data_IF_773662530591
#
_entry.id   IF_773662530591
#
_cell.length_a   1.000
_cell.length_b   1.000
_cell.length_c   1.000
_cell.angle_alpha   90.00
_cell.angle_beta   90.00
_cell.angle_gamma   90.00
#
_symmetry.space_group_name_H-M   'P 1'
#
loop_
_entity.id
_entity.type
_entity.pdbx_description
1 polymer ?
#
# COMPACT_ATOMS: atom_id res chain seq x y z
N UNK A 1 6.12 1.44 19.33
CA UNK A 1 6.34 2.79 18.61
C UNK A 1 5.16 3.10 17.74
N UNK A 2 5.57 2.27 16.76
CA UNK A 2 4.05 2.09 15.67
C UNK A 2 2.80 2.15 16.67
N UNK A 3 1.87 2.73 16.50
CA UNK A 3 0.61 2.19 16.88
C UNK A 3 0.42 0.77 16.23
N UNK A 4 -0.44 -0.11 17.10
CA UNK A 4 -1.23 -1.30 16.42
C UNK A 4 -0.29 -2.36 15.73
N UNK A 5 0.48 -2.19 15.34
CA UNK A 5 1.63 -2.88 15.01
C UNK A 5 2.27 -3.79 15.63
N UNK A 6 2.40 -4.94 16.23
CA UNK A 6 2.93 -6.00 16.92
C UNK A 6 4.55 -6.17 16.20
N UNK A 7 4.72 -6.54 14.92
CA UNK A 7 5.95 -7.23 14.26
C UNK A 7 6.95 -5.92 13.79
N UNK A 8 8.20 -6.00 13.20
CA UNK A 8 8.99 -5.39 12.05
C UNK A 8 9.62 -6.12 11.17
N UNK A 9 9.47 -5.80 10.37
CA UNK A 9 10.39 -6.17 9.39
C UNK A 9 11.71 -5.59 8.78
N UNK A 10 13.08 -5.48 8.65
CA UNK A 10 13.82 -4.63 8.10
C UNK A 10 14.31 -5.06 6.64
N UNK A 11 14.34 -4.27 5.98
CA UNK A 11 14.52 -3.93 4.44
C UNK A 11 15.76 -2.72 4.34
N UNK A 12 16.40 -2.77 2.80
CA UNK A 12 17.54 -1.86 2.42
C UNK A 12 16.92 -0.79 1.58
N UNK A 13 15.48 -1.00 1.07
CA UNK A 13 15.33 -0.35 0.33
C UNK A 13 12.99 0.25 0.38
N UNK A 14 12.57 0.75 -0.13
CA UNK A 14 11.41 1.24 -0.34
C UNK A 14 10.55 -0.14 -0.88
N UNK A 15 10.96 -0.19 -2.18
CA UNK A 15 10.73 -1.07 -3.05
C UNK A 15 10.75 -2.58 -2.20
N UNK A 16 11.62 -2.36 -1.74
CA UNK A 16 11.53 -4.29 -1.12
C UNK A 16 10.66 -4.54 0.08
N UNK A 17 10.45 -3.58 0.71
CA UNK A 17 9.39 -3.95 2.12
C UNK A 17 8.25 -3.62 1.36
N UNK A 18 7.79 -2.65 0.60
CA UNK A 18 6.02 -2.63 -0.17
C UNK A 18 5.82 -3.97 -0.76
N UNK A 19 7.09 -3.83 -1.81
CA UNK A 19 6.66 -5.36 -2.40
C UNK A 19 6.81 -6.59 -1.55
N UNK A 20 7.63 -6.99 0.25
CA UNK A 20 7.60 -7.82 0.84
C UNK A 20 5.44 -7.52 1.47
N UNK A 21 5.28 -6.45 1.72
CA UNK A 21 3.90 -6.36 2.33
C UNK A 21 3.10 -6.68 1.38
N UNK A 22 2.91 -6.55 0.21
CA UNK A 22 2.52 -7.59 -0.87
C UNK A 22 2.26 -8.97 -0.78
N UNK A 23 3.43 -9.10 -1.08
CA UNK A 23 3.73 -10.68 -1.23
C UNK A 23 3.29 -10.82 0.42
N UNK A 24 3.40 -10.84 1.27
CA UNK A 24 2.90 -11.24 2.92
C UNK A 24 1.31 -10.97 2.55
N UNK A 25 0.34 -10.20 1.87
CA UNK A 25 -0.95 -9.94 2.13
C UNK A 25 -1.54 -11.16 0.69
N UNK A 26 -0.55 -11.46 -0.17
CA UNK A 26 -1.00 -12.55 -1.09
C UNK A 26 -0.84 -14.15 -0.30
N UNK A 27 0.20 -14.05 0.48
CA UNK A 27 0.43 -15.06 1.13
C UNK A 27 -0.76 -15.17 2.41
N UNK A 28 -1.48 -14.48 3.34
CA UNK A 28 -1.99 -14.75 3.97
C UNK A 28 -3.35 -14.95 3.95
N UNK A 29 -4.03 -14.09 2.32
CA UNK A 29 -5.41 -14.35 1.93
C UNK A 29 -5.75 -15.64 0.71
N UNK A 30 -4.76 -15.57 0.33
CA UNK A 30 -3.99 -16.49 -0.92
C UNK A 30 -5.06 -16.07 -1.91
N UNK A 31 -4.94 -14.74 -1.87
CA UNK A 31 -5.22 -14.01 -3.13
C UNK A 31 -4.21 -13.11 -4.43
N UNK A 32 -5.01 -13.14 -5.02
CA UNK A 32 -4.15 -12.52 -6.36
C UNK A 32 -3.94 -11.22 -6.79
N UNK A 33 -4.64 -10.41 -6.72
CA UNK A 33 -4.52 -9.01 -6.95
C UNK A 33 -4.26 -7.90 -6.18
N UNK A 34 -3.74 -7.15 -6.52
CA UNK A 34 -2.85 -5.76 -5.70
C UNK A 34 -3.71 -4.49 -6.72
N UNK A 35 -3.94 -3.69 -5.45
CA UNK A 35 -4.78 -2.71 -6.08
C UNK A 35 -4.37 -1.26 -5.47
N UNK A 36 -3.66 -0.23 -6.65
CA UNK A 36 -3.70 0.68 -6.15
C UNK A 36 -3.85 2.35 -7.00
N UNK A 37 -3.78 3.46 -6.22
CA UNK A 37 -4.56 4.71 -7.38
C UNK A 37 -3.32 4.91 -8.44
N UNK A 38 -4.19 4.67 -9.63
CA UNK A 38 -3.15 4.80 -10.87
C UNK A 38 -2.48 5.95 -11.41
N UNK A 39 -2.71 7.18 -10.51
CA UNK A 39 -2.46 8.54 -10.84
C UNK A 39 -1.39 8.82 -9.70
N UNK A 40 -0.90 7.57 -9.10
CA UNK A 40 -0.10 7.70 -8.22
C UNK A 40 1.24 7.56 -8.75
N UNK A 41 2.42 8.42 -8.72
CA UNK A 41 3.80 8.32 -9.54
C UNK A 41 4.82 6.97 -9.20
N UNK A 42 5.05 6.64 -7.91
CA UNK A 42 5.83 5.67 -7.55
C UNK A 42 5.28 5.27 -6.63
N UNK A 43 5.53 3.80 -6.12
CA UNK A 43 5.43 2.80 -5.34
C UNK A 43 6.74 1.71 -5.30
N UNK A 44 7.34 1.15 -6.21
CA UNK A 44 7.94 0.36 -6.34
C UNK A 44 8.69 0.26 -7.94
N UNK A 45 10.04 -0.32 -7.97
CA UNK A 45 10.36 -0.49 -9.42
C UNK A 45 9.80 -2.21 -9.91
N UNK A 46 9.48 -3.13 -9.04
CA UNK A 46 9.02 -4.10 -9.34
C UNK A 46 7.98 -4.40 -9.74
N UNK A 47 7.73 -5.61 -10.31
CA UNK A 47 6.60 -5.90 -11.61
C UNK A 47 5.46 -5.55 -11.21
N UNK A 48 5.02 -5.68 -10.12
CA UNK A 48 3.35 -5.43 -9.81
C UNK A 48 2.76 -3.91 -10.06
N UNK A 49 4.59 -3.25 -9.74
CA UNK A 49 3.78 -1.37 -9.98
C UNK A 49 4.37 -1.22 -11.34
N UNK A 50 5.60 -1.48 -11.28
CA UNK A 50 6.27 -0.43 -12.55
C UNK A 50 5.39 -1.07 -13.97
N UNK A 51 5.18 -2.27 -13.73
CA UNK A 51 3.67 -3.08 -15.06
C UNK A 51 2.98 -2.36 -15.43
N UNK A 52 2.48 -1.73 -14.63
CA UNK A 52 1.25 -0.58 -14.85
C UNK A 52 1.43 1.17 -15.28
N UNK A 53 3.11 1.20 -14.75
CA UNK A 53 3.19 2.61 -15.36
C UNK A 53 3.61 2.38 -16.66
N UNK A 54 3.96 4.24 -17.40
CA UNK A 54 4.69 4.02 -19.04
C UNK A 54 5.19 3.38 -19.00
N UNK A 55 6.43 2.87 -17.74
CA UNK A 55 8.33 2.20 -18.23
C UNK A 55 7.82 0.71 -18.24
N UNK A 56 7.01 0.32 -18.75
CA UNK A 56 6.71 -1.16 -18.21
C UNK A 56 7.28 -2.32 -19.29
N UNK A 57 8.49 -1.88 -19.97
CA UNK A 57 8.92 -2.68 -20.80
C UNK A 57 9.79 -3.62 -20.32
N UNK A 58 9.79 -5.01 -20.68
CA UNK A 58 10.20 -5.90 -19.88
C UNK A 58 9.64 -6.78 -18.86
N UNK A 59 8.53 -6.36 -19.01
CA UNK A 59 7.52 -6.90 -17.72
C UNK A 59 6.49 -8.14 -18.49
N UNK A 60 6.47 -9.35 -18.27
CA UNK A 60 5.27 -10.29 -18.52
C UNK A 60 4.03 -9.67 -18.37
N UNK A 61 3.12 -10.05 -19.41
CA UNK A 61 1.70 -9.95 -19.46
C UNK A 61 0.94 -10.18 -17.95
N UNK A 62 1.36 -11.20 -17.62
CA UNK A 62 0.95 -12.09 -16.70
C UNK A 62 1.24 -11.65 -15.49
N UNK A 63 2.17 -10.74 -15.41
CA UNK A 63 2.86 -10.15 -14.29
C UNK A 63 1.91 -8.98 -14.27
N UNK A 64 1.81 -8.21 -15.09
CA UNK A 64 1.28 -6.98 -15.03
C UNK A 64 -0.75 -7.30 -14.88
N UNK A 65 -1.01 -7.98 -15.54
CA UNK A 65 -2.32 -8.90 -15.07
C UNK A 65 -3.18 -9.00 -13.65
N UNK A 66 -2.05 -9.21 -12.97
CA UNK A 66 -1.89 -9.51 -11.16
C UNK A 66 -2.09 -7.91 -10.60
N UNK A 67 -2.15 -6.89 -11.70
CA UNK A 67 -2.28 -5.66 -10.85
C UNK A 67 -3.96 -4.66 -11.74
N UNK A 68 -4.35 -4.58 -10.38
CA UNK A 68 -5.73 -3.32 -11.18
C UNK A 68 -5.42 -1.59 -10.30
N UNK A 69 -5.77 -0.88 -10.87
CA UNK A 69 -5.76 0.49 -11.05
C UNK A 69 -6.95 1.01 -10.62
N UNK A 70 -7.27 2.08 -9.58
CA UNK A 70 -8.52 2.82 -9.20
C UNK A 70 -8.09 4.07 -9.47
N UNK A 71 -9.46 5.26 -9.24
CA UNK A 71 -8.39 6.53 -9.29
C UNK A 71 -8.86 7.27 -8.13
N UNK A 72 -7.29 7.83 -7.26
CA UNK A 72 -7.20 8.23 -6.34
C UNK A 72 -8.69 9.35 -5.90
N UNK A 73 -9.25 10.00 -6.63
CA UNK A 73 -10.40 11.23 -6.39
C UNK A 73 -11.52 10.52 -6.61
N UNK A 74 -12.09 9.56 -6.85
CA UNK A 74 -13.05 8.90 -7.19
C UNK A 74 -12.89 6.95 -6.71
N UNK A 75 -13.74 6.54 -4.99
CA UNK A 75 -13.92 5.30 -4.69
C UNK A 75 -14.67 4.52 -5.17
N UNK A 76 -15.66 5.10 -5.86
CA UNK A 76 -16.62 4.04 -6.72
C UNK A 76 -16.00 3.32 -7.59
N UNK A 77 -14.78 3.82 -8.38
CA UNK A 77 -13.86 3.08 -8.89
C UNK A 77 -13.50 1.60 -8.04
N UNK A 78 -12.70 1.94 -6.95
CA UNK A 78 -12.21 1.12 -6.29
C UNK A 78 -13.50 -0.30 -5.86
N UNK A 79 -14.43 0.07 -5.39
CA UNK A 79 -16.29 -0.49 -5.17
C UNK A 79 -16.43 -1.48 -6.36
N UNK A 80 -16.10 -0.71 -7.33
CA UNK A 80 -16.50 -1.67 -8.76
C UNK A 80 -15.12 -2.68 -8.79
N UNK A 81 -14.25 -2.48 -8.90
CA UNK A 81 -12.96 -3.67 -8.97
C UNK A 81 -13.55 -4.40 -7.83
N UNK A 82 -14.00 -4.40 -6.47
CA UNK A 82 -14.24 -5.09 -5.73
C UNK A 82 -15.45 -5.76 -5.60
N UNK A 83 -16.36 -5.59 -6.30
CA UNK A 83 -17.86 -5.90 -7.26
C UNK A 83 -17.53 -6.87 -8.34
N UNK A 84 -16.43 -6.69 -9.02
CA UNK A 84 -16.00 -7.35 -10.82
C UNK A 84 -14.91 -8.30 -10.07
N UNK A 85 -14.38 -8.43 -8.79
CA UNK A 85 -13.11 -9.29 -8.16
C UNK A 85 -13.66 -9.71 -6.94
N UNK A 86 -14.65 -9.99 -6.57
CA UNK A 86 -15.11 -10.53 -5.32
C UNK A 86 -14.06 -11.98 -4.90
N UNK A 87 -13.22 -11.39 -3.78
CA UNK A 87 -12.57 -12.54 -2.95
C UNK A 87 -11.48 -12.38 -3.48
N UNK A 88 -10.62 -11.89 -4.76
CA UNK A 88 -10.03 -11.78 -5.50
C UNK A 88 -8.87 -10.90 -5.25
N UNK A 89 -8.99 -10.04 -4.65
CA UNK A 89 -7.88 -8.63 -4.30
C UNK A 89 -7.54 -9.22 -3.04
N UNK A 90 -6.46 -8.98 -2.98
CA UNK A 90 -5.53 -9.33 -1.66
C UNK A 90 -5.18 -8.15 -0.91
N UNK A 91 -4.45 -7.05 -1.71
CA UNK A 91 -4.16 -5.69 -1.09
C UNK A 91 -4.68 -4.63 -1.27
N UNK A 92 -4.72 -3.57 -0.94
CA UNK A 92 -5.14 -2.12 -1.71
C UNK A 92 -3.65 -1.75 -0.70
N UNK A 93 -2.82 -0.74 -1.85
CA UNK A 93 -1.55 -0.44 -1.21
C UNK A 93 -2.31 1.61 -1.88
N UNK A 94 -1.81 2.42 -0.59
CA UNK A 94 -1.55 3.82 -1.07
C UNK A 94 -1.04 4.77 -0.38
N UNK A 95 -0.58 5.83 -0.44
CA UNK A 95 0.01 6.92 0.17
C UNK A 95 -0.72 7.64 1.24
N UNK A 96 -0.56 7.97 1.97
CA UNK A 96 -1.97 8.43 3.20
C UNK A 96 -2.22 10.26 2.93
N UNK A 97 -0.77 11.02 2.56
CA UNK A 97 -0.89 12.62 2.29
C UNK A 97 -1.29 12.85 0.67
N UNK A 98 -0.99 12.11 -0.31
CA UNK A 98 -1.70 12.11 -1.37
C UNK A 98 -3.53 11.89 -1.98
N UNK A 99 -3.55 11.55 -0.66
CA UNK A 99 -5.23 10.98 -0.42
C UNK A 99 -5.87 12.96 0.40
N UNK A 100 -5.21 13.78 0.95
CA UNK A 100 -5.54 14.86 1.58
C UNK A 100 -5.93 16.28 1.02
N UNK A 101 -5.29 16.09 -0.46
CA UNK A 101 -5.70 17.44 -0.89
C UNK A 101 -7.11 17.43 -1.55
N UNK A 102 -8.52 17.12 -0.70
CA UNK A 102 -9.57 17.57 -0.83
C UNK A 102 -10.47 16.43 -1.28
N UNK A 103 -9.82 15.19 -1.82
CA UNK A 103 -10.75 14.00 -2.39
C UNK A 103 -10.75 12.32 -1.82
N UNK A 104 -10.74 12.32 -1.21
CA UNK A 104 -10.39 10.80 -0.51
C UNK A 104 -10.15 11.14 0.63
N UNK A 105 -11.46 10.16 1.26
CA UNK A 105 -11.51 9.28 3.02
C UNK A 105 -10.49 8.69 3.36
N UNK A 106 -9.28 9.13 3.49
CA UNK A 106 -8.32 7.44 4.11
C UNK A 106 -9.29 6.77 4.91
N UNK A 107 -9.86 6.86 5.30
CA UNK A 107 -10.94 6.08 6.45
C UNK A 107 -11.91 5.39 5.94
N UNK A 108 -12.13 5.49 4.87
CA UNK A 108 -13.36 4.98 4.19
C UNK A 108 -12.32 4.13 3.28
N UNK A 109 -11.60 4.65 2.54
CA UNK A 109 -10.62 3.57 1.39
C UNK A 109 -10.16 2.73 2.24
N UNK A 110 -9.70 2.36 3.77
CA UNK A 110 -9.70 1.52 4.58
C UNK A 110 -10.63 1.05 5.05
N UNK A 111 -11.51 1.50 4.72
CA UNK A 111 -12.97 0.79 5.36
C UNK A 111 -13.65 -0.08 4.36
N UNK A 112 -13.33 0.41 3.05
CA UNK A 112 -13.66 -0.37 2.04
C UNK A 112 -12.75 -1.46 1.66
N UNK A 113 -11.98 -1.58 1.95
CA UNK A 113 -10.94 -2.57 1.64
C UNK A 113 -10.99 -3.78 2.86
N UNK A 114 -10.66 -3.71 3.80
CA UNK A 114 -11.54 -4.52 5.02
C UNK A 114 -12.41 -5.34 5.12
N UNK A 115 -13.87 -4.21 4.39
CA UNK A 115 -14.95 -4.92 4.14
C UNK A 115 -15.00 -5.99 3.39
N UNK A 116 -13.98 -6.15 2.54
CA UNK A 116 -13.90 -6.96 1.57
C UNK A 116 -12.82 -8.16 1.65
N UNK A 117 -12.48 -8.59 2.90
CA UNK A 117 -11.02 -9.07 3.52
C UNK A 117 -10.05 -9.33 2.71
N UNK A 118 -9.64 -7.67 2.05
CA UNK A 118 -8.47 -7.53 1.63
C UNK A 118 -7.45 -6.91 2.73
N UNK A 119 -6.58 -6.80 2.63
CA UNK A 119 -5.40 -6.19 3.49
C UNK A 119 -5.12 -4.44 2.71
N UNK A 120 -5.40 -3.97 4.17
CA UNK A 120 -4.80 -2.11 3.77
C UNK A 120 -3.06 -2.30 3.86
N UNK A 121 -3.07 -1.59 3.03
CA UNK A 121 -1.14 -1.61 3.22
C UNK A 121 -0.95 0.29 3.04
N UNK A 122 -0.26 0.98 4.22
CA UNK A 122 -0.63 2.06 4.33
C UNK A 122 1.18 2.76 3.95
N UNK A 123 1.31 3.36 2.90
CA UNK A 123 2.97 3.83 2.27
C UNK A 123 3.23 4.87 3.01
N UNK A 124 4.03 4.68 4.35
CA UNK A 124 4.42 5.98 5.08
C UNK A 124 6.09 6.20 4.39
N UNK A 125 6.23 5.36 2.94
CA UNK A 125 7.75 6.06 2.83
C UNK A 125 8.10 7.35 2.99
N UNK A 126 7.36 8.43 2.86
CA UNK A 126 7.33 9.76 2.17
C UNK A 126 6.68 10.52 3.98
N UNK A 127 5.46 9.87 4.42
CA UNK A 127 5.13 10.48 5.70
C UNK A 127 5.02 10.19 7.07
N UNK A 128 5.95 8.85 6.83
CA UNK A 128 6.37 8.52 8.52
C UNK A 128 7.71 9.35 9.09
N UNK A 129 7.44 9.38 10.14
CA UNK A 129 8.46 10.28 10.90
C UNK A 129 8.40 12.15 10.53
N UNK A 130 7.99 12.01 9.12
CA UNK A 130 7.81 13.42 9.05
C UNK A 130 6.60 14.71 9.32
N UNK A 131 5.23 13.86 9.10
CA UNK A 131 4.07 14.26 9.18
C UNK A 131 3.70 14.43 10.26
N UNK A 132 3.75 13.75 11.47
CA UNK A 132 3.87 13.47 12.83
C UNK A 132 4.45 12.13 13.16
N UNK A 133 4.67 11.67 14.84
CA UNK A 133 5.22 10.80 15.50
C UNK A 133 4.39 9.44 15.81
N UNK A 134 4.70 8.30 15.12
CA UNK A 134 5.51 8.04 14.18
C UNK A 134 5.35 8.26 12.87
N UNK A 135 3.92 8.56 12.10
CA UNK A 135 3.68 9.07 11.07
C UNK A 135 2.34 9.42 10.71
N UNK A 136 2.04 9.76 9.40
CA UNK A 136 0.32 9.61 9.76
C UNK A 136 -0.78 9.06 9.51
N UNK A 137 -0.27 7.67 10.23
CA UNK A 137 -1.25 6.70 11.22
C UNK A 137 -1.37 7.09 12.37
N UNK A 138 -0.45 7.89 12.93
CA UNK A 138 -1.00 9.04 14.51
C UNK A 138 -1.53 10.24 13.54
N UNK A 139 -1.38 11.01 12.81
CA UNK A 139 -1.54 11.45 12.46
C UNK A 139 -3.37 12.85 12.19
N UNK A 140 -3.65 11.09 11.17
CA UNK A 140 -5.19 10.52 10.93
C UNK A 140 -5.65 9.53 11.68
N UNK A 141 -5.37 8.67 12.51
CA UNK A 141 -5.74 8.17 13.59
C UNK A 141 -6.27 6.74 12.99
N UNK A 142 -5.32 6.03 11.39
CA UNK A 142 -5.45 5.37 10.92
C UNK A 142 -5.59 4.07 11.19
N UNK A 143 -6.07 2.90 10.85
CA UNK A 143 -5.79 1.19 11.21
C UNK A 143 -5.37 0.78 9.98
N UNK A 144 -4.38 0.58 9.08
CA UNK A 144 -4.16 -0.06 8.51
C UNK A 144 -3.39 -1.94 8.57
N UNK A 145 -3.74 -2.50 7.83
CA UNK A 145 -3.35 -4.12 8.35
C UNK A 145 -1.42 -4.05 8.29
N UNK A 146 -1.03 -3.23 7.68
CA UNK A 146 0.60 -3.02 7.14
C UNK A 146 0.91 -2.05 7.03
N UNK A 147 2.26 -1.25 7.44
CA UNK A 147 2.58 0.09 7.10
C UNK A 147 3.74 -0.42 6.48
N UNK A 148 4.64 0.39 5.75
CA UNK A 148 6.06 0.51 5.22
C UNK A 148 6.55 2.20 5.46
N UNK A 149 7.75 1.67 5.96
CA UNK A 149 8.70 2.74 5.93
C UNK A 149 9.67 3.30 5.45
N UNK A 150 10.40 4.39 5.32
CA UNK A 150 11.40 4.49 4.89
C UNK A 150 12.25 6.14 5.02
N UNK A 151 13.26 6.56 4.12
CA UNK A 151 13.19 8.16 4.10
C UNK A 151 13.58 8.62 5.94
N UNK A 152 12.54 9.55 6.56
CA UNK A 152 12.71 9.92 7.48
C UNK A 152 13.28 8.74 8.45
N UNK A 153 12.99 7.80 8.44
CA UNK A 153 13.46 6.32 9.58
C UNK A 153 14.68 6.62 9.55
N UNK A 154 15.23 6.37 8.36
CA UNK A 154 16.45 6.19 8.13
C UNK A 154 17.61 6.97 8.40
N UNK A 155 17.61 8.34 8.36
CA UNK A 155 18.12 9.68 8.46
C UNK A 155 19.20 9.66 7.07
N UNK A 156 19.50 9.32 6.22
CA UNK A 156 20.07 9.15 5.26
C UNK A 156 20.97 7.77 4.42
N UNK A 157 20.79 6.90 5.69
CA UNK A 157 21.01 5.35 5.61
C UNK A 157 19.59 4.82 4.63
N UNK A 158 20.65 3.34 4.04
CA UNK A 158 19.80 2.42 3.10
C UNK A 158 19.03 1.20 4.20
N UNK A 159 17.90 2.34 4.75
CA UNK A 159 16.98 1.43 5.85
C UNK A 159 15.61 1.68 5.40
N UNK A 160 14.88 0.74 5.84
CA UNK A 160 13.52 0.97 5.50
C UNK A 160 13.16 -0.41 6.17
N UNK A 161 11.63 -0.25 6.58
CA UNK A 161 10.86 -1.11 7.72
C UNK A 161 9.46 -1.23 6.88
N UNK A 162 8.90 -2.58 7.20
CA UNK A 162 7.61 -3.15 7.37
C UNK A 162 6.87 -3.77 8.49
N UNK A 163 6.49 -3.02 8.87
CA UNK A 163 5.44 -2.91 10.08
C UNK A 163 3.71 -3.89 10.15
N UNK A 164 3.64 -4.32 11.19
CA UNK A 164 1.57 -5.03 10.69
C UNK A 164 1.63 -5.91 12.03
N UNK A 165 0.36 -6.37 11.90
CA UNK A 165 -0.13 -7.26 13.02
C UNK A 165 0.88 -8.48 13.05
N UNK A 166 0.57 -8.74 14.40
CA UNK A 166 1.24 -10.30 14.55
C UNK A 166 0.81 -11.65 14.02
N UNK A 167 -0.60 -11.71 13.67
CA UNK A 167 -1.38 -12.46 12.84
C UNK A 167 -1.74 -12.45 11.74
#
# INVERSE_FOLDING_TARGET
>A
LVPQHDMIKFGKNGSLVITAAVKLARAYNGRKYVVFPGDHPFYSYDDWFIGQTACDKGIPAEHKSLTLTYKSNDLSTLEALFAQYPGEISCVVSEPERCVDDFMNLHELIAITQKHGALFIQDEMITGYKTDFPGSITKYNTQPDMATWGKGIANGFSFCALTGKKK
#
